data_IF_160471903623
#
_entry.id   IF_160471903623
#
_cell.length_a   1.000
_cell.length_b   1.000
_cell.length_c   1.000
_cell.angle_alpha   90.00
_cell.angle_beta   90.00
_cell.angle_gamma   90.00
#
_symmetry.space_group_name_H-M   'P 1'
#
loop_
_entity.id
_entity.type
_entity.pdbx_description
1 polymer ?
#
# COMPACT_ATOMS: atom_id res chain seq x y z
N UNK A 1 3.36 -16.36 10.13
CA UNK A 1 1.56 -16.20 10.25
C UNK A 1 2.20 -15.07 9.43
N UNK A 2 0.97 -15.19 8.11
CA UNK A 2 0.56 -14.23 7.09
C UNK A 2 -0.80 -14.15 6.91
N UNK A 3 -1.04 -12.81 6.64
CA UNK A 3 -2.52 -12.17 7.04
C UNK A 3 -3.08 -11.86 5.30
N UNK A 4 -3.92 -12.69 5.03
CA UNK A 4 -4.33 -11.74 3.48
C UNK A 4 -5.86 -11.68 3.35
N UNK A 5 -6.13 -11.26 2.38
CA UNK A 5 -7.64 -10.77 2.22
C UNK A 5 -8.35 -12.75 1.90
N UNK A 6 -7.45 -13.37 1.78
CA UNK A 6 -8.24 -14.85 1.51
C UNK A 6 -8.44 -15.06 -0.09
N UNK A 7 -7.81 -14.22 -0.78
CA UNK A 7 -7.09 -14.93 -2.53
C UNK A 7 -6.89 -15.86 -2.65
N UNK A 8 -7.44 -16.65 -3.21
CA UNK A 8 -6.99 -18.12 -3.86
C UNK A 8 -5.55 -18.18 -4.33
N UNK A 9 -4.54 -17.34 -4.51
CA UNK A 9 -3.30 -16.97 -5.15
C UNK A 9 -2.29 -17.16 -4.08
N UNK A 10 -2.94 -16.63 -3.05
CA UNK A 10 -1.82 -16.61 -1.57
C UNK A 10 -1.83 -18.09 -1.19
N UNK A 11 -2.66 -19.24 -1.42
CA UNK A 11 -3.19 -20.39 -1.34
C UNK A 11 -1.96 -21.64 -1.14
N UNK A 12 -0.30 -20.96 -1.37
CA UNK A 12 0.71 -21.54 -1.36
C UNK A 12 1.34 -21.56 0.35
N UNK A 13 0.86 -20.69 1.23
CA UNK A 13 1.75 -21.21 2.38
C UNK A 13 0.21 -21.13 3.98
N UNK A 14 0.61 -21.26 5.01
CA UNK A 14 -0.16 -20.88 5.71
C UNK A 14 -0.51 -19.72 6.45
N UNK A 15 -2.09 -19.58 5.98
CA UNK A 15 -2.30 -17.55 6.09
C UNK A 15 -3.71 -17.64 6.64
N UNK A 16 -4.25 -16.70 8.20
CA UNK A 16 -4.88 -15.71 8.12
C UNK A 16 -5.68 -15.19 7.36
N UNK A 17 -7.07 -15.29 7.28
CA UNK A 17 -7.69 -14.08 6.53
C UNK A 17 -7.54 -13.00 7.47
N UNK A 18 -7.59 -11.98 6.79
CA UNK A 18 -8.04 -10.36 7.57
C UNK A 18 -9.30 -10.37 7.69
N UNK A 19 -9.51 -9.77 9.43
CA UNK A 19 -10.20 -10.04 10.01
C UNK A 19 -11.82 -8.98 9.24
N UNK A 20 -11.25 -7.31 8.50
CA UNK A 20 -12.18 -6.86 8.22
C UNK A 20 -12.78 -7.33 6.87
N UNK A 21 -12.18 -8.27 5.80
CA UNK A 21 -12.67 -8.94 4.81
C UNK A 21 -13.53 -9.98 5.81
N UNK A 22 -13.05 -10.52 6.26
CA UNK A 22 -13.94 -11.82 6.83
C UNK A 22 -15.04 -11.19 7.27
N UNK A 23 -15.25 -10.42 8.06
CA UNK A 23 -16.39 -9.50 8.77
C UNK A 23 -17.22 -9.18 7.48
N UNK A 24 -16.67 -8.71 6.09
CA UNK A 24 -17.57 -8.15 5.30
C UNK A 24 -18.34 -9.07 4.78
N UNK A 25 -17.09 -10.25 4.48
CA UNK A 25 -18.16 -11.57 3.78
C UNK A 25 -19.39 -11.85 4.93
N UNK A 26 -18.77 -12.20 6.19
CA UNK A 26 -19.71 -12.96 7.03
C UNK A 26 -21.07 -11.62 6.98
N UNK A 27 -21.16 -10.12 6.83
CA UNK A 27 -22.20 -9.21 6.82
C UNK A 27 -22.95 -9.45 5.54
N UNK A 28 -22.45 -9.95 4.46
CA UNK A 28 -23.32 -10.23 3.03
C UNK A 28 -24.29 -11.19 3.22
N UNK A 29 -23.88 -12.57 4.07
CA UNK A 29 -25.17 -12.96 3.98
C UNK A 29 -25.64 -13.40 5.42
N UNK A 30 -25.73 -12.29 6.64
CA UNK A 30 -26.30 -12.09 7.40
C UNK A 30 -28.08 -12.11 7.02
N UNK A 31 -28.45 -12.32 7.88
CA UNK A 31 -30.03 -12.78 7.59
C UNK A 31 -30.40 -11.19 9.06
N UNK A 32 -29.47 -11.33 9.97
CA UNK A 32 -30.07 -10.14 10.85
C UNK A 32 -29.92 -8.70 10.82
N UNK A 33 -28.95 -8.67 9.73
CA UNK A 33 -28.79 -7.58 9.32
C UNK A 33 -29.44 -7.12 7.96
N UNK A 34 -30.11 -7.78 6.72
CA UNK A 34 -30.97 -8.16 6.20
C UNK A 34 -32.29 -7.33 6.47
N UNK A 35 -32.68 -8.10 8.28
CA UNK A 35 -33.76 -7.75 8.45
C UNK A 35 -33.52 -6.79 9.02
N UNK A 36 -32.72 -5.98 9.73
CA UNK A 36 -32.57 -4.64 10.00
C UNK A 36 -32.73 -3.40 8.91
N UNK A 37 -32.12 -3.97 7.92
CA UNK A 37 -32.37 -2.96 6.65
C UNK A 37 -33.67 -2.97 5.98
N UNK A 38 -34.11 -3.95 6.06
CA UNK A 38 -35.53 -4.31 5.31
C UNK A 38 -36.33 -3.17 6.21
N UNK A 39 -36.72 -3.47 7.41
CA UNK A 39 -36.84 -3.00 8.82
C UNK A 39 -36.99 -1.37 8.44
N UNK A 40 -35.88 -0.81 7.83
CA UNK A 40 -35.87 0.76 7.94
C UNK A 40 -34.98 0.86 8.98
N UNK A 41 -33.80 0.39 9.59
CA UNK A 41 -33.48 0.74 10.82
C UNK A 41 -32.03 1.92 10.45
N UNK A 42 -31.92 2.52 11.41
CA UNK A 42 -31.10 4.00 11.01
C UNK A 42 -29.38 3.58 10.94
N UNK A 43 -28.84 4.29 10.43
CA UNK A 43 -27.18 3.96 10.28
C UNK A 43 -26.47 3.93 11.37
N UNK A 44 -27.03 4.45 12.73
CA UNK A 44 -26.54 4.64 13.94
C UNK A 44 -26.99 2.91 14.56
N UNK A 45 -27.92 2.40 14.27
CA UNK A 45 -28.60 1.18 15.04
C UNK A 45 -27.39 0.15 14.17
N UNK A 46 -27.37 0.17 12.57
CA UNK A 46 -26.64 -0.45 11.76
C UNK A 46 -25.29 -0.97 12.06
N UNK A 47 -24.56 0.34 11.88
CA UNK A 47 -23.32 0.98 12.68
C UNK A 47 -23.04 0.03 13.82
N UNK A 48 -23.54 0.35 15.00
CA UNK A 48 -23.36 -0.80 16.50
C UNK A 48 -23.85 -2.22 15.88
N UNK A 49 -24.62 -2.30 15.17
CA UNK A 49 -24.72 -3.90 14.88
C UNK A 49 -23.60 -4.77 14.48
N UNK A 50 -23.34 -4.13 13.60
CA UNK A 50 -21.74 -4.39 12.76
C UNK A 50 -20.69 -4.31 13.73
N UNK A 51 -20.27 -3.80 14.19
CA UNK A 51 -19.54 -2.94 15.54
C UNK A 51 -19.74 -4.26 16.23
N UNK A 52 -20.74 -4.61 16.96
CA UNK A 52 -20.61 -5.60 18.30
C UNK A 52 -20.67 -7.13 17.45
N UNK A 53 -20.93 -7.34 15.81
CA UNK A 53 -20.06 -8.78 15.20
C UNK A 53 -18.95 -8.71 15.26
N UNK A 54 -18.05 -7.22 14.56
CA UNK A 54 -16.94 -7.44 14.50
C UNK A 54 -16.30 -8.10 15.77
N UNK A 55 -15.99 -7.54 16.70
CA UNK A 55 -15.74 -7.74 18.17
C UNK A 55 -15.85 -9.10 18.57
N UNK A 56 -17.29 -9.94 18.38
CA UNK A 56 -17.19 -11.21 18.66
C UNK A 56 -16.28 -11.89 17.63
N UNK A 57 -15.93 -11.45 16.29
CA UNK A 57 -15.40 -12.20 15.39
C UNK A 57 -14.22 -11.88 15.54
N UNK A 58 -14.03 -10.67 16.55
CA UNK A 58 -12.18 -10.59 16.24
C UNK A 58 -11.55 -11.65 18.09
N UNK A 59 -12.40 -11.17 18.88
CA UNK A 59 -12.10 -12.16 20.02
C UNK A 59 -12.30 -13.46 19.89
N UNK A 60 -13.10 -14.31 18.72
CA UNK A 60 -13.23 -15.62 18.70
C UNK A 60 -11.43 -15.80 17.80
N UNK A 61 -11.54 -15.18 16.60
CA UNK A 61 -10.53 -15.30 15.93
C UNK A 61 -8.42 -14.83 17.06
N UNK A 62 -9.23 -14.11 17.95
CA UNK A 62 -7.87 -13.87 18.42
C UNK A 62 -7.49 -14.68 19.63
N UNK A 63 -8.62 -15.95 19.95
CA UNK A 63 -8.40 -17.15 20.66
C UNK A 63 -7.79 -18.09 19.99
N UNK A 64 -8.29 -18.57 19.17
CA UNK A 64 -7.92 -18.92 17.88
C UNK A 64 -6.32 -18.95 17.71
N UNK A 65 -6.07 -18.01 17.27
CA UNK A 65 -4.74 -17.21 17.00
C UNK A 65 -3.52 -17.54 18.23
N UNK A 66 -4.36 -17.28 19.19
CA UNK A 66 -3.19 -17.48 20.72
C UNK A 66 -2.93 -18.76 20.88
N UNK A 67 -3.82 -19.92 20.62
CA UNK A 67 -3.59 -21.44 20.35
C UNK A 67 -2.70 -21.86 19.76
N UNK A 68 -3.19 -21.43 18.21
CA UNK A 68 -2.05 -22.14 17.09
C UNK A 68 -0.84 -21.15 17.07
N UNK A 69 -0.48 -19.72 17.76
CA UNK A 69 0.92 -19.06 17.42
C UNK A 69 1.11 -18.49 18.92
N UNK A 70 1.38 -19.13 19.97
CA UNK A 70 1.32 -19.04 21.34
C UNK A 70 2.87 -18.27 21.12
N UNK A 71 4.44 -18.06 20.03
CA UNK A 71 5.26 -17.15 20.37
C UNK A 71 4.81 -16.06 20.11
N UNK A 72 3.61 -15.78 19.53
CA UNK A 72 3.00 -14.30 19.25
C UNK A 72 2.55 -13.52 20.12
N UNK A 73 1.74 -14.03 21.29
CA UNK A 73 1.75 -13.83 22.85
C UNK A 73 2.54 -12.88 23.47
N UNK A 74 2.60 -12.17 24.05
CA UNK A 74 3.15 -11.07 24.42
C UNK A 74 3.43 -11.64 26.27
N UNK A 75 4.34 -11.29 27.39
CA UNK A 75 4.03 -11.91 29.03
C UNK A 75 2.55 -12.02 29.59
N UNK A 76 2.13 -10.43 28.80
CA UNK A 76 0.47 -9.97 29.68
C UNK A 76 -0.63 -10.51 29.11
N UNK A 77 -0.51 -11.72 28.25
CA UNK A 77 -1.29 -12.73 27.98
C UNK A 77 -2.07 -11.98 26.42
N UNK A 78 -1.52 -10.86 25.28
CA UNK A 78 -2.02 -10.25 24.45
C UNK A 78 -1.26 -10.93 23.51
N UNK A 79 -1.99 -10.91 22.00
CA UNK A 79 -1.71 -11.54 20.64
C UNK A 79 -1.19 -10.04 19.94
N UNK A 80 0.13 -10.42 19.60
CA UNK A 80 1.05 -9.15 18.99
C UNK A 80 0.92 -9.45 17.42
N UNK A 81 0.05 -10.56 17.15
CA UNK A 81 0.00 -10.62 15.54
C UNK A 81 -0.77 -9.56 14.45
N UNK A 82 -0.12 -9.35 13.64
CA UNK A 82 -1.21 -8.73 12.57
C UNK A 82 -2.54 -9.40 12.40
N UNK A 83 -3.33 -9.17 12.47
CA UNK A 83 -5.07 -9.31 12.08
C UNK A 83 -5.70 -8.98 11.04
N UNK A 84 -5.61 -8.14 10.88
CA UNK A 84 -6.07 -7.27 9.48
C UNK A 84 -4.73 -6.70 8.59
N UNK A 85 -5.54 -6.49 7.65
CA UNK A 85 -4.73 -6.17 6.14
C UNK A 85 -4.77 -4.50 5.75
N UNK A 86 -5.65 -3.75 7.20
CA UNK A 86 -5.89 -2.62 6.94
C UNK A 86 -4.46 -1.72 6.75
N UNK A 87 -3.74 -1.55 7.58
CA UNK A 87 -2.30 -1.01 7.44
C UNK A 87 -2.01 -0.96 5.82
N UNK A 88 -1.74 -2.30 5.34
CA UNK A 88 -1.52 -2.18 3.73
C UNK A 88 -3.19 -2.01 3.05
N UNK A 89 -4.08 -2.01 3.02
CA UNK A 89 -5.26 -1.64 2.19
C UNK A 89 -5.07 -0.17 2.23
N UNK A 90 -4.75 0.82 3.39
CA UNK A 90 -4.25 2.27 2.95
C UNK A 90 -3.61 2.24 2.62
N UNK A 91 -2.47 1.88 2.42
CA UNK A 91 -1.48 1.91 1.05
C UNK A 91 -1.73 1.66 -0.30
N UNK A 92 -2.62 0.98 -0.53
CA UNK A 92 -3.35 0.57 -1.67
C UNK A 92 -4.14 1.85 -2.18
N UNK A 93 -5.28 2.30 -1.28
CA UNK A 93 -5.76 3.34 -1.56
C UNK A 93 -5.05 5.00 -1.85
N UNK A 94 -4.42 4.92 -0.81
CA UNK A 94 -2.81 6.29 -1.27
C UNK A 94 -2.29 5.94 -2.77
N UNK A 95 -1.96 5.04 -3.15
CA UNK A 95 -1.47 4.37 -4.61
C UNK A 95 -2.12 4.43 -5.72
N UNK A 96 -3.56 4.29 -5.37
CA UNK A 96 -4.74 4.09 -5.95
C UNK A 96 -5.20 5.48 -6.29
N UNK A 97 -5.46 6.69 -5.05
CA UNK A 97 -5.69 7.93 -5.60
C UNK A 97 -4.46 8.71 -5.75
N UNK A 98 -3.33 8.69 -6.19
CA UNK A 98 -2.45 9.32 -6.48
C UNK A 98 -2.38 9.04 -8.17
N UNK A 99 -2.48 7.30 -8.60
CA UNK A 99 -2.72 6.93 -9.59
C UNK A 99 -3.37 7.50 -10.73
N UNK A 100 -4.83 8.46 -9.99
CA UNK A 100 -6.03 8.59 -11.37
C UNK A 100 -6.04 9.11 -12.09
N UNK A 101 -5.26 8.17 -13.21
CA UNK A 101 -4.99 8.81 -14.71
C UNK A 101 -4.70 7.52 -15.42
N UNK A 102 -6.09 7.04 -16.84
CA UNK A 102 -5.77 6.00 -17.61
C UNK A 102 -4.28 5.94 -18.11
N UNK A 103 -3.46 4.96 -18.18
CA UNK A 103 -2.28 5.20 -18.57
C UNK A 103 -1.76 4.05 -19.58
N UNK A 104 -1.27 5.31 -20.96
CA UNK A 104 -1.32 4.09 -22.19
C UNK A 104 -0.19 2.94 -22.27
N UNK A 105 0.87 3.34 -21.65
CA UNK A 105 1.94 2.57 -20.95
C UNK A 105 2.31 2.09 -20.08
N UNK A 106 3.26 0.80 -19.52
CA UNK A 106 3.51 -0.22 -18.10
C UNK A 106 4.89 0.97 -17.48
N UNK A 107 5.77 1.76 -18.15
CA UNK A 107 7.04 2.05 -17.83
C UNK A 107 6.54 3.81 -16.40
N UNK A 108 5.63 4.26 -17.77
CA UNK A 108 4.67 5.57 -16.67
C UNK A 108 3.78 5.26 -15.91
N UNK A 109 3.19 3.77 -15.51
CA UNK A 109 2.54 3.26 -14.23
C UNK A 109 4.04 2.75 -13.30
N UNK A 110 5.06 2.11 -13.80
CA UNK A 110 5.71 2.11 -13.01
C UNK A 110 6.64 3.31 -12.02
N UNK A 111 6.90 4.10 -12.95
CA UNK A 111 8.02 5.31 -12.68
C UNK A 111 6.86 6.23 -11.80
N UNK A 112 5.27 6.64 -11.79
CA UNK A 112 4.21 7.42 -10.94
C UNK A 112 4.11 6.69 -10.07
N UNK A 113 4.34 5.26 -10.01
CA UNK A 113 3.97 4.68 -8.42
C UNK A 113 5.19 4.38 -7.79
N UNK A 114 6.28 4.33 -7.83
CA UNK A 114 7.76 5.10 -7.54
C UNK A 114 7.33 6.15 -6.85
N UNK A 115 6.86 7.51 -7.79
CA UNK A 115 6.65 8.63 -7.10
C UNK A 115 5.72 8.80 -5.67
N UNK A 116 4.63 8.20 -5.91
CA UNK A 116 3.44 8.08 -5.36
C UNK A 116 3.71 7.49 -3.96
N UNK A 117 4.82 6.64 -4.07
CA UNK A 117 5.22 5.49 -3.08
C UNK A 117 6.12 6.43 -2.20
N UNK A 118 7.66 6.69 -2.34
CA UNK A 118 8.12 7.92 -2.61
C UNK A 118 7.38 9.15 -1.61
N UNK A 119 6.32 9.74 -2.19
CA UNK A 119 5.58 10.48 -1.67
C UNK A 119 4.68 10.46 -0.48
N UNK A 120 4.77 8.71 -0.15
CA UNK A 120 4.16 8.34 0.65
C UNK A 120 4.77 8.69 2.52
N UNK A 121 6.06 8.37 1.63
CA UNK A 121 7.13 8.05 2.65
C UNK A 121 7.43 9.92 3.27
N UNK A 122 6.85 10.47 2.72
CA UNK A 122 7.26 11.75 2.97
C UNK A 122 6.79 12.88 3.94
N UNK A 123 5.36 12.09 3.84
CA UNK A 123 3.79 12.63 4.42
C UNK A 123 3.29 11.37 5.42
N UNK A 124 2.14 12.21 6.31
CA UNK A 124 1.69 11.64 6.63
C UNK A 124 0.29 11.55 6.64
N UNK A 125 -0.85 10.51 6.77
CA UNK A 125 -1.91 11.20 6.10
C UNK A 125 -2.86 10.75 7.40
N UNK A 126 -3.94 11.72 7.75
CA UNK A 126 -4.88 11.96 8.06
C UNK A 126 -6.61 12.81 7.49
N UNK A 127 -7.38 12.11 7.62
CA UNK A 127 -8.83 12.09 6.87
C UNK A 127 -8.47 11.70 5.76
N UNK A 128 -7.83 11.07 4.98
CA UNK A 128 -8.48 10.11 3.99
C UNK A 128 -7.15 11.49 2.69
N UNK A 129 -6.55 12.26 3.32
CA UNK A 129 -5.13 13.12 2.54
C UNK A 129 -4.48 13.36 3.32
N UNK A 130 -3.32 13.89 2.29
CA UNK A 130 -1.85 14.10 2.97
C UNK A 130 -1.76 14.99 3.70
N UNK A 131 -1.05 15.01 5.28
CA UNK A 131 -0.73 16.38 5.76
C UNK A 131 0.76 16.37 6.40
N UNK A 132 1.00 17.65 6.52
CA UNK A 132 2.73 17.84 7.00
C UNK A 132 2.96 17.00 7.85
N UNK A 133 4.21 16.05 7.82
CA UNK A 133 5.18 15.31 8.73
C UNK A 133 5.61 16.32 9.36
N UNK A 134 6.31 15.27 10.54
CA UNK A 134 7.28 15.77 11.01
C UNK A 134 8.93 16.13 10.52
N UNK A 135 8.77 15.09 9.38
CA UNK A 135 9.63 15.15 8.71
C UNK A 135 10.04 16.33 7.30
N UNK A 136 8.46 16.20 6.95
CA UNK A 136 8.23 17.91 5.94
C UNK A 136 8.59 19.39 6.90
N UNK A 137 8.26 19.31 8.26
CA UNK A 137 8.09 20.44 9.60
C UNK A 137 9.54 20.43 9.45
N UNK A 138 10.48 19.06 10.13
CA UNK A 138 11.81 19.49 10.54
C UNK A 138 12.78 18.69 9.62
N UNK A 139 12.87 18.70 8.29
CA UNK A 139 13.64 18.24 7.46
C UNK A 139 13.70 19.06 6.00
N UNK A 140 14.73 19.22 5.82
CA UNK A 140 15.33 20.38 4.56
C UNK A 140 15.09 19.63 3.08
N UNK A 141 14.84 18.11 3.22
CA UNK A 141 14.46 17.14 2.52
C UNK A 141 12.85 16.95 1.98
N UNK A 142 12.93 17.68 0.62
CA UNK A 142 11.64 18.16 -0.28
C UNK A 142 12.11 17.40 -1.47
N UNK A 143 10.89 17.00 -2.36
CA UNK A 143 11.10 16.77 -3.79
C UNK A 143 12.11 17.82 -4.66
N UNK A 144 11.29 18.93 -4.67
CA UNK A 144 11.76 20.21 -5.36
C UNK A 144 13.35 20.36 -4.75
N UNK A 145 13.98 19.88 -3.88
CA UNK A 145 15.38 20.00 -3.35
C UNK A 145 16.20 18.74 -4.43
N UNK A 146 15.72 17.25 -4.18
CA UNK A 146 16.27 16.56 -5.29
C UNK A 146 15.96 16.62 -6.36
N UNK A 147 14.96 17.21 -6.81
CA UNK A 147 15.10 17.45 -8.05
C UNK A 147 16.04 18.35 -8.70
N UNK A 148 15.84 19.80 -7.53
CA UNK A 148 16.58 21.16 -8.06
C UNK A 148 18.42 20.55 -8.26
N UNK A 149 18.72 19.65 -7.18
CA UNK A 149 19.98 19.21 -7.21
C UNK A 149 20.69 18.74 -8.92
N UNK A 150 19.42 18.36 -9.49
CA UNK A 150 19.49 17.93 -11.29
C UNK A 150 19.94 18.98 -11.68
N UNK A 151 20.12 20.50 -11.84
CA UNK A 151 20.09 21.46 -12.64
C UNK A 151 21.03 22.32 -12.55
N UNK A 152 22.42 21.76 -11.34
CA UNK A 152 23.68 22.07 -11.34
C UNK A 152 24.47 20.90 -11.94
N UNK A 153 24.00 20.75 -12.99
CA UNK A 153 24.82 19.64 -13.95
C UNK A 153 25.01 19.86 -15.53
N UNK A 154 25.07 21.33 -16.41
CA UNK A 154 25.72 21.63 -16.96
C UNK A 154 27.19 20.84 -17.50
N UNK A 155 27.28 19.67 -17.26
CA UNK A 155 28.85 19.64 -17.60
C UNK A 155 28.39 17.75 -17.00
N UNK A 156 27.20 17.04 -16.89
CA UNK A 156 27.52 15.49 -17.05
C UNK A 156 27.20 14.68 -17.83
N UNK A 157 28.03 13.76 -18.41
CA UNK A 157 27.63 12.29 -19.58
C UNK A 157 26.78 11.59 -18.44
N UNK A 158 25.84 11.44 -18.90
CA UNK A 158 25.55 9.92 -18.63
C UNK A 158 25.97 8.81 -18.57
N UNK A 159 26.45 7.91 -17.52
CA UNK A 159 27.31 6.71 -18.10
C UNK A 159 26.01 5.32 -18.35
N UNK A 160 25.41 5.26 -19.52
CA UNK A 160 25.03 4.35 -19.82
C UNK A 160 25.68 2.75 -19.71
N UNK A 161 24.76 1.77 -19.56
CA UNK A 161 25.08 0.33 -19.55
C UNK A 161 24.48 -0.37 -20.92
N UNK A 162 24.94 -0.80 -21.59
CA UNK A 162 24.39 -1.18 -22.88
C UNK A 162 25.23 -2.92 -22.56
N UNK A 163 23.90 -3.52 -23.14
CA UNK A 163 24.66 -5.00 -22.82
C UNK A 163 24.86 -5.86 -24.14
N UNK A 164 25.97 -6.26 -24.62
CA UNK A 164 26.21 -6.54 -26.09
C UNK A 164 25.91 -7.92 -26.35
N UNK A 165 24.56 -8.58 -26.87
CA UNK A 165 24.40 -9.73 -26.91
C UNK A 165 25.28 -10.90 -27.70
N UNK A 166 26.12 -10.03 -28.55
CA UNK A 166 26.65 -10.85 -29.48
C UNK A 166 28.30 -10.92 -28.92
N UNK A 167 28.69 -10.54 -27.96
CA UNK A 167 29.55 -10.64 -27.07
C UNK A 167 29.91 -11.02 -25.77
N UNK A 168 28.18 -10.87 -25.17
CA UNK A 168 28.07 -11.60 -24.38
C UNK A 168 28.18 -10.64 -22.54
N UNK A 169 28.98 -9.47 -22.74
CA UNK A 169 29.70 -8.36 -22.64
C UNK A 169 28.97 -7.01 -21.87
N UNK A 170 28.98 -6.44 -20.81
CA UNK A 170 28.26 -5.51 -20.58
C UNK A 170 29.64 -4.31 -20.82
N UNK A 171 29.07 -2.76 -21.61
CA UNK A 171 30.01 -1.83 -21.65
C UNK A 171 29.03 -0.44 -21.50
N UNK A 172 30.31 0.19 -20.77
CA UNK A 172 29.38 1.76 -20.31
C UNK A 172 29.72 2.42 -21.37
N UNK A 173 29.42 3.22 -22.14
CA UNK A 173 29.33 4.78 -23.19
C UNK A 173 28.64 5.68 -22.17
N UNK A 174 29.45 6.79 -22.03
CA UNK A 174 28.92 7.84 -21.60
C UNK A 174 27.70 8.64 -23.28
N UNK A 175 26.75 8.94 -22.60
CA UNK A 175 26.01 9.86 -23.59
C UNK A 175 25.25 10.92 -23.11
N UNK A 176 25.45 12.33 -23.50
CA UNK A 176 25.32 13.46 -23.09
C UNK A 176 23.82 13.78 -22.92
N UNK A 177 23.66 13.95 -22.13
CA UNK A 177 22.05 14.35 -21.00
C UNK A 177 21.47 14.98 -21.85
N UNK A 178 21.92 15.63 -23.08
CA UNK A 178 20.85 16.47 -24.03
C UNK A 178 19.90 15.48 -24.80
N UNK A 179 20.39 14.82 -25.06
CA UNK A 179 19.97 12.76 -25.90
C UNK A 179 18.54 12.33 -25.29
N UNK A 180 19.60 12.36 -24.35
CA UNK A 180 18.21 11.92 -23.42
C UNK A 180 17.02 12.60 -23.16
N UNK A 181 17.56 13.55 -22.79
CA UNK A 181 16.15 15.19 -22.48
C UNK A 181 15.17 15.30 -23.53
N UNK A 182 15.51 15.02 -24.82
CA UNK A 182 15.12 15.09 -25.88
C UNK A 182 14.19 14.13 -26.44
N UNK A 183 14.56 12.92 -25.89
CA UNK A 183 14.03 11.91 -26.25
C UNK A 183 12.44 11.64 -25.27
N UNK A 184 12.94 12.36 -24.09
CA UNK A 184 11.51 12.43 -23.23
C UNK A 184 10.25 13.50 -23.35
N UNK A 185 11.08 14.75 -24.39
CA UNK A 185 10.00 15.81 -24.89
C UNK A 185 9.02 15.23 -25.78
N UNK A 186 9.30 14.30 -26.90
CA UNK A 186 8.48 13.61 -27.73
C UNK A 186 8.07 12.88 -27.31
N UNK A 187 7.31 12.20 -26.04
CA UNK A 187 6.23 11.90 -25.40
C UNK A 187 5.33 12.68 -25.00
#
# INVERSE_FOLDING_TARGET
MLCTDGHKAYNVAEHIRCLVHLAKNNAKHDQTLKALVDQGADEDTITQYLSECYHELKEKTIKILKEKHPELVDPNGNFTGVVNTNAMEGGNFRVKWKLRVSYSNLEGYYGRTILALINDSMHTFNGGRPVESFANNFSNLTFRNIMNKGDNQQNRHMVVRSYDCNKREWYEHPVPLEIYQRSLSNL
#
